data_IF_318797100134
#
_entry.id   IF_318797100134
#
_cell.length_a   1.000
_cell.length_b   1.000
_cell.length_c   1.000
_cell.angle_alpha   90.00
_cell.angle_beta   90.00
_cell.angle_gamma   90.00
#
_symmetry.space_group_name_H-M   'P 1'
#
loop_
_entity.id
_entity.type
_entity.pdbx_description
1 polymer ?
#
# COMPACT_ATOMS: atom_id res chain seq x y z
N UNK A 1 -7.02 -81.14 30.43
CA UNK A 1 -5.21 -80.54 30.72
C UNK A 1 -4.80 -79.28 30.68
N UNK A 2 -5.27 -78.50 31.62
CA UNK A 2 -4.94 -77.13 31.59
C UNK A 2 -3.76 -76.55 31.93
N UNK A 3 -3.04 -76.41 30.77
CA UNK A 3 -1.42 -75.27 30.97
C UNK A 3 -1.57 -74.24 31.96
N UNK A 4 -1.28 -73.66 32.55
CA UNK A 4 -1.03 -72.26 33.16
C UNK A 4 0.27 -71.68 32.89
N UNK A 5 0.16 -70.61 31.95
CA UNK A 5 0.86 -70.01 31.69
C UNK A 5 1.46 -68.55 32.75
N UNK A 6 2.00 -68.12 33.54
CA UNK A 6 2.02 -67.15 34.28
C UNK A 6 3.43 -66.23 33.36
N UNK A 7 2.80 -65.11 32.92
CA UNK A 7 3.41 -64.31 32.85
C UNK A 7 4.05 -63.08 33.16
N UNK A 8 5.17 -62.85 33.88
CA UNK A 8 5.86 -62.22 34.64
C UNK A 8 5.56 -60.73 33.89
N UNK A 9 5.32 -59.46 34.34
CA UNK A 9 5.36 -58.14 33.43
C UNK A 9 6.34 -57.46 35.10
N UNK A 10 7.58 -57.41 33.93
CA UNK A 10 8.40 -56.42 34.85
C UNK A 10 7.63 -55.22 34.96
N UNK A 11 7.98 -54.23 35.71
CA UNK A 11 7.45 -53.31 35.79
C UNK A 11 8.19 -52.66 35.76
N UNK A 12 8.36 -51.51 34.71
CA UNK A 12 9.27 -50.51 34.14
C UNK A 12 9.23 -49.78 35.47
N UNK A 13 10.56 -48.87 35.92
CA UNK A 13 10.12 -47.97 36.62
C UNK A 13 10.19 -46.50 35.79
N UNK A 14 9.02 -46.07 35.35
CA UNK A 14 8.98 -44.73 35.14
C UNK A 14 9.24 -43.91 36.23
N UNK A 15 10.73 -43.23 35.74
CA UNK A 15 11.20 -42.05 36.47
C UNK A 15 9.90 -40.90 36.75
N UNK A 16 9.41 -40.96 37.85
CA UNK A 16 8.41 -40.00 37.90
C UNK A 16 8.81 -38.60 38.14
N UNK A 17 9.09 -38.06 36.74
CA UNK A 17 9.66 -36.45 36.73
C UNK A 17 8.80 -35.36 37.63
N UNK A 18 9.23 -34.26 38.35
CA UNK A 18 7.57 -33.79 39.40
C UNK A 18 7.22 -33.36 38.43
N UNK A 19 5.97 -32.84 38.39
CA UNK A 19 5.35 -32.06 37.28
C UNK A 19 5.82 -30.53 37.14
N UNK A 20 6.43 -30.18 38.41
CA UNK A 20 6.79 -28.86 38.57
C UNK A 20 8.00 -28.36 37.47
N UNK A 21 8.65 -29.38 37.61
CA UNK A 21 10.30 -29.28 36.71
C UNK A 21 9.62 -29.35 34.83
N UNK A 22 8.55 -30.23 34.34
CA UNK A 22 8.16 -30.14 33.58
C UNK A 22 7.76 -28.56 32.95
N UNK A 23 6.92 -28.23 34.04
CA UNK A 23 6.37 -27.04 33.81
C UNK A 23 7.64 -25.75 33.78
N UNK A 24 8.73 -26.04 34.33
CA UNK A 24 9.67 -24.89 34.88
C UNK A 24 10.58 -24.89 33.02
N UNK A 25 10.62 -26.02 32.83
CA UNK A 25 11.22 -26.34 31.12
C UNK A 25 10.15 -25.97 30.00
N UNK A 26 8.82 -26.13 30.37
CA UNK A 26 7.88 -25.74 29.50
C UNK A 26 7.97 -24.34 29.13
N UNK A 27 8.09 -23.38 30.45
CA UNK A 27 7.72 -22.07 30.39
C UNK A 27 9.04 -21.54 29.88
N UNK A 28 10.29 -22.58 30.73
CA UNK A 28 11.63 -21.82 30.01
C UNK A 28 11.97 -21.93 28.20
N UNK A 29 11.21 -23.03 27.95
CA UNK A 29 11.14 -23.08 26.24
C UNK A 29 10.52 -22.19 25.44
N UNK A 30 9.28 -21.99 25.71
CA UNK A 30 8.16 -21.05 25.65
C UNK A 30 8.17 -19.71 25.72
N UNK A 31 9.28 -18.90 27.05
CA UNK A 31 9.99 -17.97 27.05
C UNK A 31 11.19 -17.70 26.02
N UNK A 32 11.78 -18.36 25.64
CA UNK A 32 13.02 -18.66 24.40
C UNK A 32 12.86 -18.64 23.12
N UNK A 33 11.73 -18.83 23.00
CA UNK A 33 10.93 -18.78 22.16
C UNK A 33 10.28 -17.86 21.51
N UNK A 34 9.58 -17.21 22.69
CA UNK A 34 8.51 -15.46 22.82
C UNK A 34 9.85 -14.84 22.69
N UNK A 35 10.69 -14.84 23.01
CA UNK A 35 11.99 -13.88 22.49
C UNK A 35 12.96 -13.91 21.18
N UNK A 36 13.08 -15.45 20.54
CA UNK A 36 13.39 -15.17 19.37
C UNK A 36 12.71 -14.60 18.46
N UNK A 37 11.06 -14.66 18.71
CA UNK A 37 10.16 -13.45 17.98
C UNK A 37 10.11 -11.77 17.63
N UNK A 38 11.00 -11.73 18.76
CA UNK A 38 11.46 -9.72 18.64
C UNK A 38 12.62 -9.60 18.41
N UNK A 39 13.03 -10.41 17.34
CA UNK A 39 13.92 -9.22 16.37
C UNK A 39 13.98 -9.17 15.13
N UNK A 40 12.65 -8.37 14.59
CA UNK A 40 12.58 -7.89 13.26
C UNK A 40 13.47 -6.04 13.02
N UNK A 41 14.27 -5.97 13.04
CA UNK A 41 15.17 -4.96 13.08
C UNK A 41 14.40 -4.53 11.32
N UNK A 42 14.33 -3.48 10.97
CA UNK A 42 13.63 -2.63 9.87
C UNK A 42 14.90 -2.57 8.75
N UNK A 43 14.93 -4.13 8.29
CA UNK A 43 16.61 -3.45 7.19
C UNK A 43 16.10 -3.08 5.69
N UNK A 44 17.35 -2.44 5.39
CA UNK A 44 17.23 -1.47 4.10
C UNK A 44 16.64 -2.86 2.82
N UNK A 45 16.08 -2.02 2.09
CA UNK A 45 15.00 -2.69 1.30
C UNK A 45 16.49 -2.77 0.18
N UNK A 46 16.63 -4.62 -0.03
CA UNK A 46 17.55 -5.04 -1.51
C UNK A 46 16.25 -5.50 -2.36
N UNK A 47 16.50 -4.83 -3.08
CA UNK A 47 16.01 -4.76 -4.39
C UNK A 47 16.63 -6.05 -5.27
N UNK A 48 16.26 -7.21 -5.95
CA UNK A 48 16.68 -8.03 -7.00
C UNK A 48 16.71 -7.01 -8.68
N UNK A 49 17.34 -7.51 -9.42
CA UNK A 49 17.08 -6.96 -10.90
C UNK A 49 15.64 -7.16 -10.92
N UNK A 50 14.93 -8.00 -11.16
CA UNK A 50 13.85 -7.78 -11.40
C UNK A 50 12.59 -6.81 -10.51
N UNK A 51 12.80 -6.73 -9.39
CA UNK A 51 12.70 -5.51 -8.57
C UNK A 51 13.16 -4.29 -9.44
N UNK A 52 14.00 -4.06 -9.47
CA UNK A 52 14.77 -3.06 -10.22
C UNK A 52 14.23 -2.15 -11.28
N UNK A 53 13.77 -3.62 -12.46
CA UNK A 53 12.97 -3.55 -13.64
C UNK A 53 11.74 -3.25 -13.18
N UNK A 54 10.58 -3.69 -12.51
CA UNK A 54 10.11 -3.09 -12.27
C UNK A 54 9.71 -1.68 -11.99
N UNK A 55 10.56 -1.50 -11.04
CA UNK A 55 10.72 0.15 -10.37
C UNK A 55 11.29 1.36 -11.50
N UNK A 56 11.57 0.57 -12.70
CA UNK A 56 12.16 1.09 -13.85
C UNK A 56 10.70 1.52 -14.91
N UNK A 57 9.89 0.54 -14.93
CA UNK A 57 8.23 0.52 -15.77
C UNK A 57 8.09 1.72 -14.93
N UNK A 58 7.62 1.50 -13.28
CA UNK A 58 7.28 2.59 -13.05
C UNK A 58 7.40 4.23 -12.73
N UNK A 59 8.84 4.20 -12.87
CA UNK A 59 9.41 5.46 -13.27
C UNK A 59 8.83 5.83 -14.81
N UNK A 60 8.60 4.94 -15.92
CA UNK A 60 7.98 5.36 -17.12
C UNK A 60 6.88 5.88 -17.04
N UNK A 61 6.00 5.37 -16.19
CA UNK A 61 4.55 5.64 -16.24
C UNK A 61 4.19 7.03 -15.12
N UNK A 62 3.32 7.85 -15.80
CA UNK A 62 3.13 9.32 -15.08
C UNK A 62 1.68 9.48 -15.01
N UNK A 63 0.72 8.19 -14.68
CA UNK A 63 -0.20 8.20 -14.36
C UNK A 63 -0.44 8.15 -12.96
N UNK A 64 -1.77 8.21 -12.01
CA UNK A 64 -1.80 8.25 -10.74
C UNK A 64 -3.06 8.10 -10.47
N UNK A 65 -3.64 7.36 -9.56
CA UNK A 65 -5.48 6.63 -9.29
C UNK A 65 -5.35 6.58 -7.38
N UNK A 66 -6.46 6.71 -7.16
CA UNK A 66 -6.65 7.26 -5.28
C UNK A 66 -7.62 6.20 -5.65
N UNK A 67 -7.78 4.87 -4.66
CA UNK A 67 -8.51 4.52 -4.10
C UNK A 67 -9.28 4.60 -2.76
N UNK A 68 -10.55 5.29 -2.58
CA UNK A 68 -10.96 5.57 -1.60
C UNK A 68 -12.14 4.56 -0.64
N UNK A 69 -12.04 4.08 0.69
CA UNK A 69 -13.28 3.67 1.42
C UNK A 69 -12.84 4.17 2.88
N UNK A 70 -13.76 3.30 3.74
CA UNK A 70 -14.16 3.92 4.85
C UNK A 70 -12.92 3.35 6.06
N UNK A 71 -12.44 2.09 5.59
CA UNK A 71 -11.73 1.52 6.96
C UNK A 71 -10.16 0.92 6.44
N UNK A 72 -9.71 0.45 6.72
CA UNK A 72 -8.87 -0.37 7.08
C UNK A 72 -9.51 -2.22 6.49
N UNK A 73 -8.77 -2.82 5.26
CA UNK A 73 -9.54 -3.99 4.72
C UNK A 73 -11.05 -4.08 4.13
N UNK A 74 -11.46 -2.39 4.00
CA UNK A 74 -12.60 -2.32 2.86
C UNK A 74 -11.53 -1.73 1.36
N UNK A 75 -10.38 -2.36 1.25
CA UNK A 75 -9.63 -1.87 -0.08
C UNK A 75 -9.98 -3.32 -0.91
N UNK A 76 -10.28 -2.69 -2.44
CA UNK A 76 -10.14 -3.77 -3.54
C UNK A 76 -8.29 -4.07 -3.14
N UNK A 77 -7.59 -5.17 -2.96
CA UNK A 77 -6.47 -5.22 -3.14
C UNK A 77 -6.14 -5.81 -4.83
N UNK A 78 -6.95 -6.47 -4.79
CA UNK A 78 -7.11 -7.08 -6.59
C UNK A 78 -6.62 -5.75 -7.72
N UNK A 79 -7.61 -4.46 -7.64
CA UNK A 79 -7.41 -3.50 -8.16
C UNK A 79 -6.56 -3.23 -7.80
N UNK A 80 -6.10 -2.36 -6.60
CA UNK A 80 -4.78 -1.55 -5.94
C UNK A 80 -3.82 -2.56 -6.94
N UNK A 81 -3.32 -3.70 -6.47
CA UNK A 81 -2.25 -4.19 -6.87
C UNK A 81 -1.82 -4.93 -8.79
N UNK A 82 -3.24 -4.47 -9.18
CA UNK A 82 -3.32 -4.36 -10.85
C UNK A 82 -2.96 -2.79 -11.22
N UNK A 83 -3.25 -1.97 -10.25
CA UNK A 83 -3.21 -0.85 -11.24
C UNK A 83 -1.82 -0.67 -10.36
N UNK A 84 -1.28 -0.84 -9.64
CA UNK A 84 0.43 -0.78 -9.02
C UNK A 84 1.40 -1.58 -10.20
N UNK A 85 0.89 -2.74 -9.92
CA UNK A 85 2.10 -3.85 -10.22
C UNK A 85 1.78 -4.55 -12.13
N UNK A 86 0.44 -4.10 -12.48
CA UNK A 86 0.19 -3.85 -14.08
C UNK A 86 0.45 -2.77 -14.54
N UNK A 87 -0.57 -2.01 -14.55
CA UNK A 87 -0.34 -0.86 -15.25
C UNK A 87 1.04 0.18 -15.08
N UNK A 88 1.37 -0.31 -13.42
CA UNK A 88 2.46 0.65 -13.59
C UNK A 88 2.00 2.29 -12.36
N UNK A 89 1.28 2.53 -12.84
CA UNK A 89 0.42 3.59 -11.87
C UNK A 89 1.13 4.10 -10.66
N UNK A 90 0.88 5.10 -10.67
CA UNK A 90 1.02 5.67 -8.98
C UNK A 90 0.01 5.33 -7.95
N UNK A 91 -0.43 4.16 -7.32
CA UNK A 91 -1.64 3.93 -6.62
C UNK A 91 -2.41 4.17 -5.50
N UNK A 92 -2.77 4.99 -4.94
CA UNK A 92 -2.69 5.15 -3.20
C UNK A 92 -4.18 4.91 -2.91
N UNK A 93 -4.41 3.99 -1.51
CA UNK A 93 -5.37 4.40 -1.20
C UNK A 93 -5.45 5.23 0.19
N UNK A 94 -6.91 6.16 0.27
CA UNK A 94 -7.11 6.69 1.34
C UNK A 94 -8.43 6.19 2.01
N UNK A 95 -7.90 5.17 3.28
CA UNK A 95 -8.87 4.87 4.50
C UNK A 95 -8.99 5.93 4.80
N UNK A 96 -10.37 6.45 5.07
CA UNK A 96 -11.00 7.65 5.84
C UNK A 96 -10.68 6.94 7.11
N UNK A 97 -11.09 6.52 8.07
CA UNK A 97 -10.74 5.87 9.22
C UNK A 97 -9.38 5.16 10.04
N UNK A 98 -8.47 5.01 10.80
CA UNK A 98 -8.01 3.67 11.16
C UNK A 98 -8.44 2.35 11.40
N UNK A 99 -9.64 2.25 11.57
CA UNK A 99 -10.30 1.04 12.21
C UNK A 99 -10.63 0.89 13.59
N UNK A 100 -10.22 1.88 14.68
CA UNK A 100 -10.18 1.90 15.69
C UNK A 100 -11.30 1.36 16.46
N UNK A 101 -12.51 2.12 15.81
CA UNK A 101 -13.89 1.18 16.28
C UNK A 101 -14.30 -0.26 15.86
N UNK A 102 -13.86 -0.78 15.32
CA UNK A 102 -13.70 -2.18 14.60
C UNK A 102 -13.45 -3.42 16.01
N UNK A 103 -13.72 -4.55 15.05
CA UNK A 103 -13.19 -5.99 15.88
C UNK A 103 -12.16 -6.01 15.77
N UNK A 104 -11.51 -7.06 16.98
CA UNK A 104 -10.03 -7.66 16.83
C UNK A 104 -10.28 -9.13 17.24
N UNK A 105 -10.15 -10.03 16.06
CA UNK A 105 -10.22 -11.49 16.19
C UNK A 105 -9.17 -12.15 16.51
N UNK A 106 -7.96 -11.25 17.40
CA UNK A 106 -6.81 -12.40 17.79
C UNK A 106 -5.53 -11.94 19.10
N UNK A 107 -6.31 -10.56 19.49
CA UNK A 107 -5.97 -10.14 20.83
C UNK A 107 -6.92 -9.02 21.41
N UNK A 108 -7.00 -8.98 22.65
CA UNK A 108 -7.97 -7.66 23.34
C UNK A 108 -7.73 -6.29 22.80
N UNK A 109 -6.73 -5.66 22.17
CA UNK A 109 -6.92 -4.34 21.74
C UNK A 109 -8.01 -3.81 21.42
N UNK A 110 -8.62 -2.78 21.27
CA UNK A 110 -9.77 -2.15 21.04
C UNK A 110 -9.24 -0.69 20.97
N UNK A 111 -10.21 0.25 20.29
CA UNK A 111 -10.17 1.51 20.43
C UNK A 111 -8.44 2.18 19.63
N UNK A 112 -7.79 2.64 20.53
CA UNK A 112 -6.35 3.80 19.65
C UNK A 112 -5.54 2.61 19.61
N UNK A 113 -5.79 1.44 20.34
CA UNK A 113 -4.72 0.50 20.14
C UNK A 113 -4.98 -0.69 19.02
N UNK A 114 -6.40 -0.83 19.13
CA UNK A 114 -6.94 -1.23 17.77
C UNK A 114 -6.34 -0.28 16.45
N UNK A 115 -6.74 0.64 16.62
CA UNK A 115 -6.22 1.68 15.18
C UNK A 115 -4.61 1.65 14.90
N UNK A 116 -3.78 1.35 16.35
CA UNK A 116 -2.11 1.25 15.79
C UNK A 116 -2.36 -0.25 14.88
N UNK A 117 -3.02 -1.11 15.12
CA UNK A 117 -2.50 -2.64 14.62
C UNK A 117 -3.13 -2.18 13.25
N UNK A 118 -4.48 -1.93 12.94
CA UNK A 118 -4.80 -2.16 11.76
C UNK A 118 -4.25 -1.38 11.03
N UNK A 119 -3.92 0.01 11.28
CA UNK A 119 -2.80 1.08 10.59
C UNK A 119 -1.65 0.07 10.18
N UNK A 120 -0.67 -0.69 11.31
CA UNK A 120 0.64 -1.29 10.79
C UNK A 120 0.01 -2.80 9.61
N UNK A 121 -0.95 -3.16 10.05
CA UNK A 121 -1.26 -4.43 9.09
C UNK A 121 -1.80 -3.47 7.60
N UNK A 122 -2.35 -2.43 7.55
CA UNK A 122 -2.59 -1.98 6.23
C UNK A 122 -1.56 -1.78 5.71
N UNK A 123 -0.61 -0.80 6.51
CA UNK A 123 0.69 -0.61 5.77
C UNK A 123 1.54 -2.25 5.31
N UNK A 124 1.03 -2.80 5.71
CA UNK A 124 2.05 -4.18 5.51
C UNK A 124 1.29 -4.71 3.95
N UNK A 125 0.20 -4.60 4.05
CA UNK A 125 -1.05 -5.04 2.81
C UNK A 125 -0.32 -3.52 1.58
N UNK A 126 -0.07 -2.96 1.59
CA UNK A 126 0.55 -1.77 1.62
C UNK A 126 1.90 -2.60 0.49
N UNK A 127 2.81 -2.78 1.35
CA UNK A 127 4.20 -3.38 0.82
C UNK A 127 3.95 -4.66 -0.02
N UNK A 128 2.76 -5.46 -0.04
CA UNK A 128 2.44 -6.50 -0.86
C UNK A 128 1.90 -5.99 -2.28
N UNK A 129 0.88 -5.50 -2.19
CA UNK A 129 0.27 -4.68 -3.55
C UNK A 129 1.18 -3.58 -3.96
N UNK A 130 2.00 -2.86 -3.85
CA UNK A 130 2.75 -1.71 -4.18
C UNK A 130 1.99 -0.33 -4.18
N UNK A 131 0.61 -0.36 -3.59
CA UNK A 131 -0.10 0.79 -2.88
C UNK A 131 0.78 1.86 -2.20
N UNK A 132 0.30 3.11 -1.84
CA UNK A 132 0.49 3.96 -0.92
C UNK A 132 -0.59 4.35 -0.17
N UNK A 133 -0.24 4.47 0.94
CA UNK A 133 -1.32 4.74 2.14
C UNK A 133 -1.75 5.71 2.89
N UNK A 134 -3.14 6.43 2.79
CA UNK A 134 -3.43 7.79 2.97
C UNK A 134 -4.54 7.47 4.36
N UNK A 135 -4.49 8.62 5.46
CA UNK A 135 -5.62 8.66 6.56
C UNK A 135 -6.04 9.98 6.21
N UNK A 136 -7.38 9.89 7.13
CA UNK A 136 -7.85 11.06 7.23
C UNK A 136 -7.84 11.26 9.13
N UNK A 137 -8.63 12.02 9.11
CA UNK A 137 -8.36 12.44 11.11
C UNK A 137 -9.70 11.86 11.32
N UNK A 138 -10.75 10.76 10.69
CA UNK A 138 -11.97 11.04 11.08
C UNK A 138 -11.68 9.77 12.17
N UNK A 139 -12.71 9.51 12.93
CA UNK A 139 -12.33 8.22 14.24
C UNK A 139 -13.30 7.31 13.53
N UNK A 140 -13.23 5.73 13.84
CA UNK A 140 -13.86 4.97 13.60
C UNK A 140 -14.96 4.71 15.40
N UNK A 141 -15.81 4.66 14.93
CA UNK A 141 -16.77 4.73 16.21
C UNK A 141 -17.57 3.72 16.31
N UNK A 142 -17.33 2.84 15.46
CA UNK A 142 -18.19 1.34 15.59
C UNK A 142 -19.33 1.35 14.10
N UNK A 143 -20.40 0.40 14.53
CA UNK A 143 -21.28 1.01 13.67
C UNK A 143 -22.35 1.60 13.42
N UNK A 144 -22.38 2.18 12.38
CA UNK A 144 -23.59 3.35 12.19
C UNK A 144 -23.87 3.11 10.58
N UNK A 145 -25.76 2.93 11.18
CA UNK A 145 -26.70 2.50 10.12
C UNK A 145 -26.65 4.12 9.35
N UNK A 146 -26.78 4.87 9.27
CA UNK A 146 -27.10 6.09 8.42
C UNK A 146 -25.69 6.96 8.13
N UNK A 147 -25.85 7.60 6.54
CA UNK A 147 -24.22 8.93 6.19
C UNK A 147 -24.47 9.65 7.31
N UNK A 148 -26.06 10.31 7.71
CA UNK A 148 -25.61 11.58 8.42
C UNK A 148 -25.70 11.70 9.98
N UNK A 149 -25.82 10.39 10.78
CA UNK A 149 -25.12 10.23 11.76
C UNK A 149 -23.50 9.94 11.74
N UNK A 150 -23.37 9.30 10.72
CA UNK A 150 -21.64 9.52 10.33
C UNK A 150 -21.02 10.85 10.43
N UNK A 151 -21.46 11.23 9.49
CA UNK A 151 -21.08 12.79 9.21
C UNK A 151 -20.77 13.91 10.18
N UNK A 152 -22.39 13.96 11.07
CA UNK A 152 -22.20 14.27 12.02
C UNK A 152 -21.36 14.40 13.50
N UNK A 153 -21.53 13.01 13.46
CA UNK A 153 -20.02 12.44 14.79
C UNK A 153 -18.64 12.64 13.91
N UNK A 154 -18.06 12.22 12.72
CA UNK A 154 -16.58 12.69 12.14
C UNK A 154 -16.56 14.04 11.80
N UNK A 155 -17.57 15.21 12.02
CA UNK A 155 -17.72 16.61 11.14
C UNK A 155 -17.30 16.45 10.06
N UNK A 156 -18.05 16.84 9.85
CA UNK A 156 -18.18 16.52 7.72
C UNK A 156 -17.23 17.75 7.15
N UNK A 157 -17.45 19.24 7.46
CA UNK A 157 -16.13 19.70 6.95
C UNK A 157 -15.21 19.56 7.61
N UNK A 158 -14.28 19.42 8.64
CA UNK A 158 -13.14 18.74 8.84
C UNK A 158 -12.47 17.40 7.67
N UNK A 159 -13.32 16.59 7.85
CA UNK A 159 -12.91 15.44 7.07
C UNK A 159 -13.08 15.38 5.79
N UNK A 160 -13.56 16.02 5.21
CA UNK A 160 -13.74 16.66 3.92
C UNK A 160 -12.51 17.36 3.29
N UNK A 161 -12.37 18.14 4.76
CA UNK A 161 -11.07 19.27 4.45
C UNK A 161 -9.93 18.29 4.22
N UNK A 162 -9.87 17.02 4.69
CA UNK A 162 -8.73 16.03 4.43
C UNK A 162 -8.89 15.30 3.26
N UNK A 163 -10.07 14.49 2.80
CA UNK A 163 -10.21 14.19 1.60
C UNK A 163 -9.75 15.31 0.79
N UNK A 164 -9.93 16.27 0.45
CA UNK A 164 -9.41 17.38 -0.54
C UNK A 164 -7.82 17.47 -0.63
N UNK A 165 -7.55 17.55 0.93
CA UNK A 165 -5.86 17.50 0.98
C UNK A 165 -5.50 16.54 0.65
N UNK A 166 -6.22 15.45 0.81
CA UNK A 166 -5.17 14.46 0.08
C UNK A 166 -4.95 14.26 -1.38
N UNK A 167 -6.07 14.57 -2.12
CA UNK A 167 -6.19 15.00 -3.42
C UNK A 167 -5.43 16.01 -4.15
N UNK A 168 -5.34 16.96 -3.01
CA UNK A 168 -4.43 18.12 -3.38
C UNK A 168 -3.17 17.82 -3.62
N UNK A 169 -2.60 16.91 -2.75
CA UNK A 169 -1.10 16.42 -2.36
C UNK A 169 -0.92 15.14 -3.22
N UNK A 170 -1.28 14.43 -3.62
CA UNK A 170 -1.17 12.87 -3.99
C UNK A 170 -1.74 13.04 -5.38
N UNK A 171 -2.23 14.48 -6.11
CA UNK A 171 -2.33 14.83 -7.32
C UNK A 171 -3.05 13.27 -8.15
N UNK A 172 -4.36 12.94 -7.73
CA UNK A 172 -4.85 11.43 -8.81
C UNK A 172 -5.22 12.32 -9.88
N UNK A 173 -5.29 11.20 -11.13
CA UNK A 173 -5.74 11.57 -12.28
C UNK A 173 -7.10 10.93 -12.17
N UNK A 174 -7.60 9.61 -11.27
CA UNK A 174 -8.05 8.58 -11.67
C UNK A 174 -8.39 8.93 -10.04
N UNK A 175 -9.77 8.82 -9.81
CA UNK A 175 -10.47 8.15 -7.70
C UNK A 175 -11.32 7.09 -8.66
N UNK A 176 -10.76 6.23 -7.41
CA UNK A 176 -11.85 4.66 -7.46
C UNK A 176 -12.59 5.25 -6.37
N UNK A 177 -14.34 5.47 -5.84
CA UNK A 177 -14.76 5.17 -4.75
C UNK A 177 -15.33 3.25 -4.34
N UNK A 178 -14.75 3.02 -3.13
CA UNK A 178 -15.20 1.48 -3.16
C UNK A 178 -16.98 1.24 -2.83
N UNK A 179 -17.44 2.22 -2.38
CA UNK A 179 -18.45 2.04 -1.89
C UNK A 179 -19.62 3.42 -2.70
N UNK A 180 -21.30 3.18 -2.98
CA UNK A 180 -22.10 4.24 -3.58
C UNK A 180 -22.41 4.96 -2.29
N UNK A 181 -22.01 6.17 -2.86
CA UNK A 181 -22.72 7.70 -2.76
C UNK A 181 -24.10 7.67 -2.19
N UNK A 182 -25.16 6.66 -3.18
CA UNK A 182 -26.51 6.89 -3.56
C UNK A 182 -27.98 6.23 -2.89
N UNK A 183 -27.19 4.99 -2.37
CA UNK A 183 -27.69 4.44 -1.46
C UNK A 183 -27.61 4.51 -0.22
N UNK A 184 -28.02 5.57 0.41
CA UNK A 184 -28.06 5.83 2.10
C UNK A 184 -28.62 4.77 2.73
N UNK A 185 -28.22 4.30 4.00
CA UNK A 185 -28.96 3.00 4.68
C UNK A 185 -28.79 2.02 4.16
N UNK A 186 -28.41 1.24 3.01
CA UNK A 186 -28.21 0.08 2.04
C UNK A 186 -26.93 -0.32 3.02
N UNK A 187 -26.15 0.42 3.15
CA UNK A 187 -24.63 -0.61 4.24
C UNK A 187 -24.39 0.40 4.87
N UNK A 188 -23.58 0.20 5.51
CA UNK A 188 -22.28 0.55 6.77
C UNK A 188 -22.81 2.10 6.45
N UNK A 189 -22.97 3.19 7.60
CA UNK A 189 -23.02 4.60 7.15
C UNK A 189 -21.25 5.32 6.80
N UNK A 190 -20.54 4.77 7.45
CA UNK A 190 -19.19 4.99 7.18
C UNK A 190 -18.77 5.31 5.69
N UNK A 191 -19.52 3.65 4.84
CA UNK A 191 -19.00 3.14 3.75
C UNK A 191 -19.47 4.32 2.89
N UNK A 192 -21.02 4.98 3.12
CA UNK A 192 -21.78 5.81 2.52
C UNK A 192 -21.01 7.41 2.13
N UNK A 193 -20.57 7.42 3.68
CA UNK A 193 -20.23 8.89 3.93
C UNK A 193 -18.88 8.86 2.88
N UNK A 194 -17.78 7.70 2.67
CA UNK A 194 -16.49 7.84 2.59
C UNK A 194 -16.82 8.32 0.89
N UNK A 195 -17.68 7.43 0.33
CA UNK A 195 -18.04 7.89 -1.23
C UNK A 195 -18.73 9.26 -1.54
N UNK A 196 -19.68 9.91 -0.70
CA UNK A 196 -20.41 11.15 -0.54
C UNK A 196 -19.35 12.17 0.02
N UNK A 197 -18.46 11.76 0.43
CA UNK A 197 -17.43 12.96 0.60
C UNK A 197 -16.08 12.68 -0.21
N UNK A 198 -16.03 11.88 -0.85
CA UNK A 198 -15.24 11.19 -2.43
C UNK A 198 -16.08 12.67 -3.59
N UNK A 199 -16.81 12.10 -3.50
CA UNK A 199 -17.99 13.05 -5.09
C UNK A 199 -17.79 14.05 -4.79
N UNK A 200 -17.95 14.68 -3.43
CA UNK A 200 -18.35 16.44 -3.28
C UNK A 200 -16.38 16.73 -3.10
N UNK A 201 -15.56 15.79 -2.65
CA UNK A 201 -13.95 16.52 -2.61
C UNK A 201 -13.87 16.66 -4.27
N UNK A 202 -14.15 15.80 -5.40
CA UNK A 202 -13.90 16.20 -6.63
C UNK A 202 -13.84 17.03 -7.49
N UNK A 203 -14.51 17.98 -6.91
CA UNK A 203 -14.71 19.07 -7.55
C UNK A 203 -13.88 20.22 -7.05
N UNK A 204 -14.58 20.10 -5.12
CA UNK A 204 -13.61 21.09 -4.22
C UNK A 204 -12.28 20.71 -4.20
N UNK A 205 -11.37 20.12 -4.56
CA UNK A 205 -10.14 19.99 -4.34
C UNK A 205 -9.44 21.05 -6.15
N UNK A 206 -10.46 21.49 -6.69
CA UNK A 206 -10.21 22.46 -7.69
C UNK A 206 -10.53 23.66 -7.52
N UNK A 207 -11.52 23.69 -6.42
CA UNK A 207 -11.83 25.05 -5.71
C UNK A 207 -10.56 26.02 -5.14
N UNK A 208 -10.00 27.02 -5.27
CA UNK A 208 -9.27 27.55 -4.45
C UNK A 208 -9.49 28.64 -3.98
N UNK A 209 -10.84 28.75 -3.20
CA UNK A 209 -11.67 29.14 -2.43
C UNK A 209 -11.98 28.18 -0.77
N UNK A 210 -12.22 27.07 -1.77
CA UNK A 210 -12.25 25.85 -0.79
C UNK A 210 -10.98 25.61 0.33
N UNK A 211 -10.94 25.55 1.70
CA UNK A 211 -10.03 25.25 2.33
C UNK A 211 -8.56 25.89 1.77
N UNK A 212 -8.80 27.20 1.73
CA UNK A 212 -7.96 27.77 0.78
C UNK A 212 -6.25 27.86 1.80
N UNK A 213 -6.70 28.00 3.34
CA UNK A 213 -5.42 27.80 4.32
C UNK A 213 -4.59 26.30 3.67
N UNK A 214 -4.94 25.61 3.07
CA UNK A 214 -4.25 24.04 2.25
C UNK A 214 -3.13 24.77 1.30
N UNK A 215 -3.88 25.66 0.64
CA UNK A 215 -2.79 26.22 -0.63
C UNK A 215 -1.15 27.39 -0.46
N UNK A 216 -1.09 27.02 0.88
CA UNK A 216 0.10 27.35 1.52
C UNK A 216 1.32 26.24 1.28
N UNK A 217 0.71 25.08 0.63
CA UNK A 217 1.49 23.81 1.28
C UNK A 217 1.48 22.68 -0.09
N UNK A 218 0.44 23.38 -0.75
CA UNK A 218 -0.14 22.69 -1.80
C UNK A 218 -0.87 23.35 -3.37
N UNK A 219 -1.16 22.79 -4.15
CA UNK A 219 -2.24 23.36 -5.35
C UNK A 219 -3.11 22.74 -5.17
N UNK A 220 -3.78 23.74 -6.33
CA UNK A 220 -5.74 22.90 -6.69
C UNK A 220 -5.16 21.89 -7.74
N UNK A 221 -6.07 20.61 -7.50
CA UNK A 221 -6.12 19.89 -8.15
C UNK A 221 -7.09 19.23 -8.82
N UNK A 222 -7.76 19.11 -10.17
CA UNK A 222 -8.58 18.76 -11.03
C UNK A 222 -8.61 17.22 -11.23
N UNK A 223 -8.88 16.02 -10.43
CA UNK A 223 -8.99 14.37 -10.85
C UNK A 223 -9.47 14.05 -12.78
N UNK A 224 -9.14 13.56 -13.26
CA UNK A 224 -10.08 13.76 -15.06
C UNK A 224 -10.80 13.04 -14.55
N UNK A 225 -11.19 11.65 -13.42
CA UNK A 225 -12.05 11.06 -13.49
C UNK A 225 -12.72 10.64 -12.02
N UNK A 226 -13.59 9.93 -11.78
CA UNK A 226 -14.34 9.22 -11.02
C UNK A 226 -15.14 8.13 -11.07
N UNK A 227 -14.67 7.11 -10.25
CA UNK A 227 -15.18 5.77 -10.72
C UNK A 227 -15.72 4.88 -9.17
N UNK A 228 -16.76 4.40 -9.23
CA UNK A 228 -17.35 3.57 -8.47
C UNK A 228 -17.06 2.11 -8.82
N UNK A 229 -16.22 1.26 -8.05
CA UNK A 229 -15.94 -0.33 -8.26
C UNK A 229 -17.07 -0.67 -7.57
N UNK A 230 -17.61 -1.47 -8.37
CA UNK A 230 -18.89 -2.18 -7.81
C UNK A 230 -18.68 -3.88 -8.37
N UNK A 231 -19.59 -4.57 -7.35
CA UNK A 231 -19.69 -5.92 -7.61
C UNK A 231 -21.33 -6.52 -7.60
N UNK A 232 -21.75 -7.69 -7.60
CA UNK A 232 -23.10 -8.24 -7.89
C UNK A 232 -23.56 -7.65 -6.38
N UNK A 233 -22.57 -7.55 -5.27
CA UNK A 233 -22.74 -7.74 -3.89
C UNK A 233 -23.98 -5.96 -3.63
N UNK A 234 -23.98 -5.02 -4.48
CA UNK A 234 -24.19 -3.99 -4.83
C UNK A 234 -25.80 -4.02 -5.49
N UNK A 235 -26.37 -4.84 -5.97
CA UNK A 235 -26.96 -5.00 -6.84
C UNK A 235 -28.08 -6.26 -5.84
N UNK A 236 -29.85 -5.89 -6.26
CA UNK A 236 -30.49 -6.87 -5.42
C UNK A 236 -30.47 -8.19 -5.86
N UNK A 237 -29.96 -8.55 -7.29
CA UNK A 237 -30.33 -10.00 -7.77
C UNK A 237 -28.80 -9.98 -8.71
N UNK A 238 -28.56 -11.14 -8.69
CA UNK A 238 -27.57 -11.00 -10.13
C UNK A 238 -28.08 -10.80 -11.65
N UNK A 239 -29.13 -11.12 -12.16
CA UNK A 239 -30.03 -10.48 -13.33
C UNK A 239 -30.12 -9.07 -13.36
N UNK A 240 -29.97 -8.31 -11.78
CA UNK A 240 -30.01 -6.84 -12.04
C UNK A 240 -28.60 -6.39 -12.35
N UNK A 241 -27.49 -7.02 -11.24
CA UNK A 241 -25.83 -6.68 -11.86
C UNK A 241 -25.60 -7.13 -13.28
N UNK A 242 -26.08 -8.16 -13.95
CA UNK A 242 -25.70 -8.68 -15.49
C UNK A 242 -26.51 -7.85 -15.94
N UNK A 243 -27.51 -6.64 -16.18
CA UNK A 243 -27.80 -6.29 -17.04
C UNK A 243 -26.76 -4.69 -16.95
N UNK A 244 -26.76 -4.69 -15.64
CA UNK A 244 -25.68 -3.46 -15.22
C UNK A 244 -24.35 -3.56 -16.23
N UNK A 245 -23.68 -4.42 -16.54
CA UNK A 245 -22.87 -5.10 -16.73
C UNK A 245 -22.59 -4.85 -18.49
N UNK A 246 -23.71 -5.15 -18.74
CA UNK A 246 -24.32 -5.07 -20.40
C UNK A 246 -24.10 -3.27 -21.08
N UNK A 247 -24.39 -2.81 -19.90
CA UNK A 247 -24.94 -1.22 -20.25
C UNK A 247 -24.01 0.05 -19.80
N UNK A 248 -23.54 -0.08 -18.63
CA UNK A 248 -23.20 0.82 -17.77
C UNK A 248 -21.85 0.67 -17.03
N UNK A 249 -21.59 -0.79 -17.14
CA UNK A 249 -20.25 -0.89 -16.26
C UNK A 249 -19.08 -0.87 -16.91
N UNK A 250 -17.75 -0.47 -17.01
CA UNK A 250 -16.32 -0.82 -17.56
C UNK A 250 -16.48 -2.14 -16.51
N UNK A 251 -15.88 -3.16 -17.42
CA UNK A 251 -15.02 -4.28 -16.89
C UNK A 251 -13.53 -4.70 -17.25
N UNK A 252 -12.47 -4.74 -16.32
CA UNK A 252 -11.43 -4.71 -16.41
C UNK A 252 -10.95 -6.43 -15.89
N UNK A 253 -10.16 -6.91 -16.59
CA UNK A 253 -9.93 -8.21 -15.93
C UNK A 253 -7.98 -8.43 -15.66
N UNK A 254 -8.40 -8.15 -14.01
CA UNK A 254 -7.66 -7.82 -13.26
C UNK A 254 -6.65 -9.26 -13.15
N UNK A 255 -7.08 -10.46 -13.63
CA UNK A 255 -6.24 -11.97 -13.24
C UNK A 255 -5.30 -11.99 -13.98
N UNK A 256 -4.33 -10.96 -14.38
CA UNK A 256 -3.03 -11.21 -15.01
C UNK A 256 -2.24 -11.87 -14.29
N UNK A 257 -1.41 -12.63 -15.01
CA UNK A 257 -0.15 -13.39 -14.51
C UNK A 257 1.53 -12.53 -14.38
N UNK A 258 2.36 -12.28 -13.65
CA UNK A 258 3.35 -11.93 -13.21
C UNK A 258 4.73 -12.83 -13.31
N UNK A 259 4.95 -12.94 -14.91
CA UNK A 259 6.32 -14.40 -15.03
C UNK A 259 7.61 -13.99 -13.54
N UNK A 260 7.84 -12.52 -13.63
CA UNK A 260 8.98 -12.02 -13.33
C UNK A 260 8.93 -12.35 -11.56
N UNK A 261 7.59 -12.28 -11.18
CA UNK A 261 7.26 -12.31 -9.30
C UNK A 261 6.93 -14.35 -9.15
N UNK A 262 6.76 -14.52 -10.64
CA UNK A 262 5.86 -16.18 -10.97
C UNK A 262 4.66 -16.27 -9.17
N UNK A 263 4.00 -15.32 -9.60
CA UNK A 263 2.73 -15.21 -9.05
C UNK A 263 1.35 -14.37 -10.12
N UNK A 264 0.25 -14.50 -9.94
CA UNK A 264 -1.11 -14.01 -10.39
C UNK A 264 -0.99 -12.82 -9.06
N UNK A 265 -2.22 -11.65 -10.31
CA UNK A 265 -2.79 -10.31 -9.52
C UNK A 265 -3.00 -10.95 -8.35
N UNK A 266 -3.99 -12.17 -8.58
CA UNK A 266 -5.15 -12.47 -7.87
C UNK A 266 -4.43 -12.79 -6.14
N UNK A 267 -3.16 -13.80 -6.55
CA UNK A 267 -2.47 -14.41 -5.64
C UNK A 267 -1.65 -13.24 -4.80
N UNK A 268 -0.91 -12.21 -5.49
CA UNK A 268 -0.47 -10.95 -4.74
C UNK A 268 -1.90 -9.76 -4.21
N UNK A 269 -3.07 -10.11 -4.49
CA UNK A 269 -3.66 -9.33 -3.99
C UNK A 269 -4.40 -10.26 -2.76
N UNK A 270 -4.28 -11.78 -3.03
CA UNK A 270 -4.37 -12.54 -1.51
C UNK A 270 -3.59 -12.35 -0.25
N UNK A 271 -1.99 -12.05 -0.99
CA UNK A 271 -1.26 -11.77 0.23
C UNK A 271 -1.68 -10.26 0.63
N UNK A 272 -1.85 -9.66 0.20
CA UNK A 272 -1.99 -8.20 0.87
C UNK A 272 -3.10 -8.33 1.63
N UNK A 273 -4.12 -9.10 1.11
CA UNK A 273 -5.33 -9.33 2.22
C UNK A 273 -5.03 -10.10 3.72
N UNK A 274 -4.47 -10.82 3.09
CA UNK A 274 -4.18 -11.58 4.59
C UNK A 274 -3.07 -10.82 5.65
N UNK A 275 -2.91 -9.92 5.32
CA UNK A 275 -1.78 -8.76 6.41
C UNK A 275 -3.41 -8.57 7.34
N UNK A 276 -4.65 -8.62 6.82
CA UNK A 276 -5.36 -7.85 8.30
C UNK A 276 -5.74 -9.10 9.22
N UNK A 277 -4.71 -9.28 9.76
CA UNK A 277 -4.51 -10.25 10.50
C UNK A 277 -5.89 -10.18 11.43
N UNK A 278 -6.25 -9.15 12.29
CA UNK A 278 -6.97 -8.20 12.94
C UNK A 278 -7.78 -8.77 12.82
N UNK A 279 -8.39 -9.03 11.55
CA UNK A 279 -10.12 -8.97 10.79
C UNK A 279 -10.12 -10.40 10.28
N UNK A 280 -9.25 -11.33 10.66
CA UNK A 280 -9.52 -13.03 10.25
C UNK A 280 -9.20 -13.08 8.55
N UNK A 281 -8.59 -12.57 8.12
CA UNK A 281 -8.54 -11.96 6.40
C UNK A 281 -7.48 -13.19 5.88
N UNK A 282 -7.59 -13.90 5.21
CA UNK A 282 -6.60 -15.17 4.90
C UNK A 282 -7.89 -15.96 3.56
N UNK A 283 -7.54 -15.96 2.55
CA UNK A 283 -8.60 -16.68 1.86
C UNK A 283 -7.98 -17.36 0.54
N UNK A 284 -8.32 -18.21 0.29
CA UNK A 284 -7.84 -19.11 -1.18
C UNK A 284 -7.93 -18.28 -1.78
N UNK A 285 -7.21 -18.37 -3.28
CA UNK A 285 -7.42 -17.71 -4.33
C UNK A 285 -7.77 -17.83 -5.33
N UNK A 286 -8.48 -17.42 -6.53
CA UNK A 286 -7.93 -17.76 -8.10
C UNK A 286 -7.09 -17.36 -8.44
N UNK A 287 -6.40 -18.12 -9.65
CA UNK A 287 -5.13 -17.62 -10.37
C UNK A 287 -5.38 -17.57 -11.82
N UNK A 288 -6.27 -17.64 -12.49
CA UNK A 288 -6.65 -17.10 -13.51
C UNK A 288 -7.33 -15.89 -13.69
N UNK A 289 -8.53 -15.37 -14.78
CA UNK A 289 -8.97 -14.60 -14.89
C UNK A 289 -9.80 -13.86 -14.37
N UNK A 290 -10.59 -12.64 -13.67
CA UNK A 290 -11.05 -12.29 -13.00
C UNK A 290 -11.28 -10.76 -13.34
N UNK A 291 -12.61 -10.72 -13.50
CA UNK A 291 -12.94 -9.57 -13.75
C UNK A 291 -13.12 -8.37 -12.48
N UNK A 292 -13.15 -6.97 -12.52
CA UNK A 292 -13.66 -6.05 -11.71
C UNK A 292 -14.33 -5.30 -12.55
N UNK A 293 -15.48 -4.55 -11.78
CA UNK A 293 -16.15 -3.80 -12.71
C UNK A 293 -16.40 -2.42 -11.90
N UNK A 294 -16.24 -1.11 -12.70
CA UNK A 294 -16.18 -0.05 -12.26
C UNK A 294 -17.69 0.46 -12.69
N UNK A 295 -18.23 1.62 -12.47
CA UNK A 295 -19.03 2.48 -13.08
C UNK A 295 -18.35 3.88 -12.95
N UNK A 296 -18.54 4.38 -14.47
CA UNK A 296 -18.01 6.39 -14.69
C UNK A 296 -19.65 6.65 -13.60
N UNK A 297 -18.84 8.15 -12.87
CA UNK A 297 -19.67 8.60 -11.77
C UNK A 297 -19.37 10.40 -12.68
N UNK A 298 -18.45 10.62 -12.24
CA UNK A 298 -18.04 11.82 -12.45
C UNK A 298 -16.52 12.44 -13.25
N UNK A 299 -16.19 13.75 -14.41
CA UNK A 299 -15.60 14.04 -15.26
C UNK A 299 -15.33 13.53 -16.42
N UNK A 300 -14.14 13.42 -16.86
CA UNK A 300 -13.63 12.74 -18.55
C UNK A 300 -14.32 11.68 -18.76
N UNK A 301 -15.10 11.14 -19.77
CA UNK A 301 -15.83 9.77 -19.62
C UNK A 301 -14.74 8.93 -20.27
N UNK A 302 -13.99 7.70 -20.56
CA UNK A 302 -12.71 7.21 -21.14
C UNK A 302 -13.68 6.61 -21.94
N UNK A 303 -13.08 7.14 -23.14
CA UNK A 303 -13.57 6.61 -24.97
C UNK A 303 -13.12 5.33 -25.02
N UNK A 304 -12.23 4.46 -24.07
CA UNK A 304 -11.35 2.92 -24.32
C UNK A 304 -12.26 2.64 -23.17
N UNK A 305 -13.53 1.78 -22.86
CA UNK A 305 -13.97 1.56 -21.25
C UNK A 305 -13.13 0.29 -20.79
N UNK A 306 -12.29 0.03 -21.42
CA UNK A 306 -11.27 -1.38 -20.67
C UNK A 306 -10.22 -0.56 -20.77
N UNK A 307 -9.36 0.88 -20.45
CA UNK A 307 -8.42 1.61 -20.09
C UNK A 307 -9.01 2.51 -19.26
N UNK A 308 -9.15 2.76 -17.62
CA UNK A 308 -9.40 3.77 -16.95
C UNK A 308 -8.34 4.98 -17.39
N UNK A 309 -7.74 4.80 -17.38
CA UNK A 309 -6.33 5.83 -18.01
C UNK A 309 -6.52 6.65 -19.90
N UNK A 310 -7.85 5.95 -20.34
CA UNK A 310 -7.51 6.22 -21.79
C UNK A 310 -7.83 7.58 -21.84
N UNK A 311 -7.07 8.24 -22.99
CA UNK A 311 -6.88 9.69 -23.56
C UNK A 311 -6.24 10.68 -21.67
N UNK A 312 -6.02 10.08 -21.06
CA UNK A 312 -4.96 10.73 -20.25
C UNK A 312 -3.45 10.14 -20.44
N UNK A 313 -2.61 11.65 -20.72
CA UNK A 313 -0.87 11.04 -21.25
C UNK A 313 -0.60 10.68 -19.83
N UNK A 314 0.20 9.34 -19.73
CA UNK A 314 0.88 8.69 -18.73
C UNK A 314 2.55 9.00 -19.45
N UNK A 315 2.85 9.13 -20.03
CA UNK A 315 4.34 9.32 -20.77
C UNK A 315 4.97 10.51 -20.02
N UNK A 316 6.36 10.00 -20.57
CA UNK A 316 7.51 11.63 -20.05
C UNK A 316 6.95 12.65 -20.94
N UNK A 317 6.41 12.94 -22.15
CA UNK A 317 5.69 13.59 -22.84
C UNK A 317 4.48 14.52 -22.20
N UNK A 318 4.05 13.88 -20.92
CA UNK A 318 2.83 14.69 -20.37
C UNK A 318 3.56 16.42 -19.71
N UNK A 319 4.92 15.81 -19.71
CA UNK A 319 5.30 16.98 -18.89
C UNK A 319 6.56 18.02 -20.03
N UNK A 320 6.55 19.05 -19.58
CA UNK A 320 6.87 20.02 -20.72
C UNK A 320 8.90 19.31 -20.33
N UNK A 321 10.05 19.46 -21.38
CA UNK A 321 11.20 18.90 -21.71
C UNK A 321 11.27 17.36 -20.75
N UNK A 322 9.71 16.52 -20.91
CA UNK A 322 9.98 15.25 -20.33
C UNK A 322 10.64 14.07 -21.53
N UNK A 323 10.37 14.68 -22.32
CA UNK A 323 10.61 13.95 -23.81
C UNK A 323 12.04 13.42 -23.66
N UNK A 324 13.06 14.05 -23.37
CA UNK A 324 14.87 13.67 -23.57
C UNK A 324 14.47 12.77 -22.52
N UNK A 325 14.04 13.10 -21.17
CA UNK A 325 14.56 12.03 -19.99
C UNK A 325 13.54 10.52 -20.43
N UNK A 326 12.35 10.62 -21.16
CA UNK A 326 11.42 9.68 -21.69
C UNK A 326 12.45 8.99 -22.50
N UNK A 327 13.14 9.52 -23.50
CA UNK A 327 14.34 8.83 -24.35
C UNK A 327 15.57 7.96 -23.72
N UNK A 328 15.59 8.16 -22.43
CA UNK A 328 16.81 7.79 -21.94
C UNK A 328 16.08 6.97 -21.24
N UNK A 329 14.88 6.79 -20.39
CA UNK A 329 14.19 5.77 -19.86
C UNK A 329 13.74 4.73 -19.99
N UNK A 330 13.02 5.06 -21.63
CA UNK A 330 12.52 3.63 -22.33
C UNK A 330 13.61 3.12 -23.30
N UNK A 331 14.89 3.68 -23.32
CA UNK A 331 16.25 3.12 -23.61
C UNK A 331 16.74 1.90 -22.28
N UNK A 332 16.68 2.17 -21.31
CA UNK A 332 17.14 1.45 -20.26
C UNK A 332 16.31 0.27 -20.02
N UNK A 333 15.04 0.59 -20.02
CA UNK A 333 13.40 -0.07 -19.90
C UNK A 333 13.95 -1.21 -20.86
N UNK A 334 13.94 -1.21 -21.86
CA UNK A 334 14.07 -2.08 -23.07
C UNK A 334 15.35 -2.85 -22.86
N UNK A 335 16.49 -2.08 -22.92
CA UNK A 335 17.91 -2.93 -23.10
C UNK A 335 18.56 -3.10 -21.49
N UNK A 336 17.72 -3.67 -20.25
CA UNK A 336 17.87 -3.81 -19.12
C UNK A 336 18.64 -5.14 -18.86
N UNK A 337 19.75 -5.01 -18.35
CA UNK A 337 20.70 -6.15 -17.83
C UNK A 337 20.81 -6.40 -16.39
N UNK A 338 19.75 -7.63 -17.03
CA UNK A 338 19.64 -8.43 -15.27
C UNK A 338 20.39 -8.99 -14.73
N UNK A 339 21.70 -9.67 -15.79
CA UNK A 339 23.10 -9.28 -14.98
C UNK A 339 23.81 -8.55 -14.50
N UNK A 340 23.40 -7.20 -14.85
CA UNK A 340 25.01 -6.35 -14.88
C UNK A 340 23.88 -4.87 -14.85
N UNK A 341 23.19 -4.40 -13.54
CA UNK A 341 21.99 -3.35 -13.66
C UNK A 341 23.30 -2.23 -13.53
N UNK A 342 24.35 -1.98 -12.80
CA UNK A 342 24.61 -1.51 -13.00
C UNK A 342 25.37 -0.21 -14.13
N UNK A 343 25.48 -1.38 -15.37
CA UNK A 343 25.19 -0.57 -16.78
C UNK A 343 24.51 0.65 -16.76
N UNK A 344 23.58 0.71 -16.53
CA UNK A 344 22.98 1.79 -16.65
C UNK A 344 23.01 2.93 -15.87
N UNK A 345 23.71 2.97 -14.87
CA UNK A 345 24.19 3.70 -13.80
C UNK A 345 24.26 5.06 -14.64
N UNK A 346 25.34 4.96 -15.76
CA UNK A 346 25.50 6.96 -16.30
C UNK A 346 24.47 7.63 -17.04
N UNK A 347 23.50 6.74 -17.47
CA UNK A 347 22.12 6.88 -18.16
C UNK A 347 21.89 7.42 -17.06
N UNK A 348 21.19 6.54 -16.17
CA UNK A 348 20.01 6.79 -15.30
C UNK A 348 20.70 8.09 -13.94
N UNK A 349 21.79 8.55 -13.95
CA UNK A 349 22.42 9.78 -13.41
C UNK A 349 22.26 10.97 -14.42
N UNK A 350 22.35 10.63 -15.79
CA UNK A 350 21.73 11.69 -16.83
C UNK A 350 20.29 12.13 -16.46
N UNK A 351 19.43 10.99 -16.50
CA UNK A 351 18.08 11.16 -16.15
C UNK A 351 17.71 11.88 -15.17
N UNK A 352 18.20 11.66 -13.61
CA UNK A 352 18.60 12.16 -12.32
C UNK A 352 19.00 13.54 -12.37
N UNK A 353 19.88 14.05 -13.01
CA UNK A 353 20.21 15.49 -13.40
C UNK A 353 18.66 16.05 -14.21
N UNK A 354 18.12 15.65 -15.38
CA UNK A 354 17.53 16.35 -16.07
C UNK A 354 15.95 16.31 -15.01
N UNK A 355 15.58 15.50 -14.65
CA UNK A 355 14.50 15.24 -13.41
C UNK A 355 14.32 15.80 -12.27
N UNK A 356 15.96 17.03 -11.32
CA UNK A 356 15.70 17.82 -10.81
C UNK A 356 15.71 19.33 -11.07
N UNK A 357 15.75 19.43 -13.05
CA UNK A 357 15.19 20.71 -13.65
C UNK A 357 13.90 20.43 -14.08
N UNK A 358 13.06 19.48 -14.04
CA UNK A 358 11.81 19.85 -14.21
C UNK A 358 10.67 20.84 -13.66
N UNK A 359 10.21 22.11 -14.02
CA UNK A 359 9.63 22.86 -13.81
C UNK A 359 7.93 22.28 -13.34
N UNK A 360 7.49 21.34 -13.19
CA UNK A 360 6.46 20.77 -12.11
C UNK A 360 7.13 20.20 -10.89
N UNK A 361 7.21 20.65 -10.18
CA UNK A 361 7.57 20.41 -8.93
C UNK A 361 6.71 18.87 -8.39
N UNK A 362 5.78 18.36 -8.37
CA UNK A 362 5.18 17.67 -7.80
C UNK A 362 5.77 16.38 -8.79
N UNK A 363 5.80 16.63 -9.95
CA UNK A 363 6.42 15.05 -10.53
C UNK A 363 7.96 15.15 -10.29
N UNK A 364 8.49 15.96 -10.19
CA UNK A 364 9.83 16.16 -9.90
C UNK A 364 10.25 15.79 -8.69
N UNK A 365 9.53 16.21 -7.57
CA UNK A 365 9.27 15.34 -6.21
C UNK A 365 9.26 13.76 -6.27
N UNK A 366 8.30 13.25 -7.03
CA UNK A 366 8.03 11.96 -7.40
C UNK A 366 9.04 10.98 -8.12
N UNK A 367 9.43 11.80 -8.93
CA UNK A 367 10.24 10.96 -9.88
C UNK A 367 11.80 11.13 -9.71
N UNK A 368 12.37 11.90 -9.14
CA UNK A 368 13.23 12.16 -8.18
C UNK A 368 13.45 11.29 -7.12
N UNK A 369 12.50 10.79 -6.20
CA UNK A 369 12.46 9.93 -5.20
C UNK A 369 12.26 8.70 -5.88
N UNK A 370 11.55 8.28 -7.21
CA UNK A 370 11.53 6.66 -7.63
C UNK A 370 13.04 6.63 -8.18
N UNK A 371 14.10 7.51 -9.22
CA UNK A 371 15.01 6.87 -9.48
C UNK A 371 15.89 7.00 -8.97
N UNK A 372 16.28 7.92 -7.87
CA UNK A 372 17.77 7.70 -6.41
C UNK A 372 17.56 6.19 -6.11
N UNK A 373 16.34 5.65 -5.78
CA UNK A 373 16.08 4.48 -5.59
C UNK A 373 16.80 3.34 -5.96
N UNK A 374 16.38 3.52 -7.67
CA UNK A 374 16.60 2.49 -8.78
C UNK A 374 18.33 2.96 -8.79
N UNK A 375 18.98 4.01 -8.71
CA UNK A 375 20.32 4.53 -9.02
C UNK A 375 21.05 3.81 -8.11
N UNK A 376 20.83 3.79 -6.63
CA UNK A 376 21.12 2.75 -5.36
C UNK A 376 21.28 1.79 -5.20
N UNK A 377 20.13 1.10 -6.02
CA UNK A 377 20.18 -0.09 -6.22
C UNK A 377 21.08 -0.52 -7.74
N UNK A 378 20.82 -0.36 -8.54
CA UNK A 378 21.53 -0.80 -9.74
C UNK A 378 23.34 0.12 -8.94
N UNK A 379 23.84 1.01 -8.31
CA UNK A 379 25.15 0.82 -7.70
C UNK A 379 25.24 -0.36 -6.55
N UNK A 380 24.57 -1.21 -6.20
CA UNK A 380 24.94 -2.03 -5.09
C UNK A 380 25.39 -1.74 -3.86
N UNK A 381 24.43 -0.44 -3.39
CA UNK A 381 25.02 0.26 -2.66
C UNK A 381 24.25 -0.09 -1.07
N UNK A 382 25.16 -0.49 -0.16
CA UNK A 382 24.17 -0.82 0.73
C UNK A 382 24.93 0.28 2.06
N UNK A 383 23.70 0.61 2.73
CA UNK A 383 23.87 1.88 3.59
C UNK A 383 22.63 1.39 4.91
N UNK A 384 23.45 1.08 6.23
CA UNK A 384 22.76 0.75 7.04
C UNK A 384 23.34 1.50 8.61
N UNK A 385 22.57 1.84 9.53
CA UNK A 385 22.80 2.52 10.80
C UNK A 385 22.04 1.65 11.62
N UNK A 386 22.28 1.52 12.76
CA UNK A 386 22.28 0.31 13.63
C UNK A 386 22.47 1.02 14.93
N UNK A 387 21.28 0.94 15.99
CA UNK A 387 21.61 1.47 17.39
C UNK A 387 21.79 -0.07 18.24
N UNK A 388 23.02 0.07 19.21
CA UNK A 388 23.52 -0.67 20.26
C UNK A 388 22.23 -1.27 20.72
N UNK A 389 21.64 -0.28 21.20
CA UNK A 389 20.32 -0.85 21.90
C UNK A 389 18.61 -0.40 20.98
N UNK A 390 17.93 -1.01 21.46
CA UNK A 390 16.52 -1.30 20.82
C UNK A 390 15.74 0.31 21.38
N UNK A 391 16.21 0.45 22.74
CA UNK A 391 15.36 1.56 23.20
C UNK A 391 16.34 2.50 23.95
N UNK A 392 16.12 3.60 24.10
CA UNK A 392 16.89 4.64 24.76
C UNK A 392 15.96 5.53 25.66
N UNK A 393 16.68 6.68 26.68
CA UNK A 393 16.23 7.41 27.86
C UNK A 393 16.47 9.14 27.20
N UNK A 394 15.49 9.94 26.95
CA UNK A 394 15.71 11.35 26.88
C UNK A 394 17.10 11.67 27.46
N UNK A 395 18.51 12.57 26.75
CA UNK A 395 19.27 12.74 26.78
C UNK A 395 20.60 11.73 27.28
N UNK A 396 20.20 10.06 26.89
CA UNK A 396 21.20 9.38 26.73
C UNK A 396 21.87 9.51 25.74
N UNK A 397 23.42 8.93 25.58
CA UNK A 397 23.83 8.86 24.48
C UNK A 397 23.62 7.56 23.83
N UNK A 398 23.33 7.52 22.68
CA UNK A 398 22.98 6.00 21.82
C UNK A 398 24.07 5.57 20.95
N UNK A 399 24.97 4.28 21.10
CA UNK A 399 25.93 4.03 20.35
C UNK A 399 25.01 3.86 18.83
N UNK A 400 25.92 4.18 17.73
CA UNK A 400 25.32 4.08 16.66
C UNK A 400 26.33 3.28 15.49
N UNK A 401 26.37 1.72 15.36
CA UNK A 401 26.93 1.44 14.04
C UNK A 401 26.27 1.65 12.94
N UNK A 402 27.26 2.51 11.91
CA UNK A 402 27.10 2.55 10.22
C UNK A 402 27.98 1.70 9.28
N UNK A 403 27.08 0.64 8.94
CA UNK A 403 27.79 0.59 7.86
C UNK A 403 27.32 0.80 6.37
N UNK A 404 28.47 1.20 5.58
CA UNK A 404 28.64 1.70 4.13
C UNK A 404 29.18 0.95 3.05
N UNK A 405 28.79 -0.01 2.58
CA UNK A 405 29.52 -0.98 1.86
C UNK A 405 29.16 -0.44 -0.12
N UNK A 406 29.98 0.10 -0.81
CA UNK A 406 29.66 0.12 -2.48
C UNK A 406 30.19 -1.19 -2.94
N UNK A 407 29.22 -2.47 -3.43
CA UNK A 407 29.46 -3.96 -4.14
C UNK A 407 30.01 -3.57 -5.40
N UNK A 408 29.86 -2.38 -6.10
CA UNK A 408 30.61 -2.65 -7.54
C UNK A 408 31.36 -1.21 -7.31
N UNK A 409 32.19 -2.46 -8.19
CA UNK A 409 33.77 -1.57 -8.18
C UNK A 409 34.05 -1.20 -9.02
N UNK A 410 33.14 -0.75 -10.37
CA UNK A 410 33.53 0.14 -11.91
C UNK A 410 33.22 1.30 -11.04
N UNK A 411 31.72 1.46 -10.50
CA UNK A 411 31.63 2.85 -10.06
C UNK A 411 32.07 3.26 -8.68
N UNK A 412 32.59 4.40 -8.91
CA UNK A 412 33.28 4.97 -7.63
C UNK A 412 32.75 6.02 -6.66
N UNK A 413 31.80 5.85 -5.41
CA UNK A 413 30.93 6.03 -4.62
C UNK A 413 31.66 6.67 -3.53
N UNK A 414 31.59 7.95 -2.89
CA UNK A 414 32.34 8.73 -2.25
C UNK A 414 31.28 9.06 -1.07
N UNK A 415 31.48 8.84 0.34
CA UNK A 415 30.93 9.36 1.13
C UNK A 415 31.35 10.74 1.76
N UNK A 416 30.37 11.73 0.98
CA UNK A 416 30.82 13.09 1.58
C UNK A 416 30.88 13.85 2.98
N UNK A 417 29.12 13.48 3.45
CA UNK A 417 29.06 13.47 4.54
C UNK A 417 28.11 12.65 5.45
N UNK A 418 28.25 12.64 7.21
CA UNK A 418 26.80 12.24 7.59
C UNK A 418 26.13 13.43 8.61
N UNK A 419 24.92 13.35 8.67
CA UNK A 419 24.34 14.52 9.59
C UNK A 419 23.05 13.43 10.35
N UNK A 420 22.66 14.27 11.45
CA UNK A 420 21.88 13.55 12.25
C UNK A 420 20.61 14.45 12.49
N UNK A 421 19.74 14.37 12.24
CA UNK A 421 18.06 15.24 11.86
C UNK A 421 17.58 14.78 13.61
N UNK A 422 17.90 15.57 14.55
CA UNK A 422 17.29 15.55 15.93
C UNK A 422 15.95 16.31 15.91
N UNK A 423 14.76 15.13 15.33
CA UNK A 423 13.52 15.89 16.21
C UNK A 423 13.04 16.22 17.60
N UNK A 424 12.83 17.32 17.88
CA UNK A 424 12.01 17.83 18.93
C UNK A 424 11.01 17.25 19.13
N UNK A 425 10.79 16.33 19.93
CA UNK A 425 9.45 16.12 20.36
C UNK A 425 8.42 16.93 21.32
N UNK A 426 8.27 18.07 20.73
CA UNK A 426 7.32 18.91 22.25
C UNK A 426 6.30 18.25 22.27
#
# INVERSE_FOLDING_TARGET
TICNFKRRFKMLHLLAIKPNDIMKKTIAILSFLLMSLSVFSQKPEKLTSNQIYEKIQKLNFLGTALYIAAHPDDENTRLISYLSNHVKARTGYLSLTRGDGGQNLIGPEIRELLGVIRTQELLAARRVDGGEQFFTRANDFGFSKHPDETLKIWDKEKVLSDVVWAIRTFKPDVIINRFNHRTPGTTHGHHTSSAMLSVEAFDLANDSLKFSNQLKHTETWQPKRLFFNTSSWFYKNEDDFRKATVGKLTSVDVGVYYPQKGLSNNEVASMASSQHLCQGFGRLTTRGSQNEYIEFLKGDQPKDTSDIFAGINTTWNRLKDGGDIGAILYDIEKNFDFGNPAKHLKDLIIAYKKIQSLDDLHWRAVKEKQISKIIEACAGLYLEASAESSSGVPNANIELAIEVLNRNSEVPVFLESMSFKTTKIE
#
